data_IF_991632624225
#
_entry.id   IF_991632624225
#
_cell.length_a   1.000
_cell.length_b   1.000
_cell.length_c   1.000
_cell.angle_alpha   90.00
_cell.angle_beta   90.00
_cell.angle_gamma   90.00
#
_symmetry.space_group_name_H-M   'P 1'
#
loop_
_entity.id
_entity.type
_entity.pdbx_description
1 polymer ?
#
# COMPACT_ATOMS: atom_id res chain seq x y z
N UNK A 1 0.90 -18.54 11.05
CA UNK A 1 0.59 -16.88 10.97
C UNK A 1 0.67 -16.29 12.23
N UNK A 2 0.18 -14.93 11.93
CA UNK A 2 0.91 -14.21 13.27
C UNK A 2 0.14 -12.93 12.88
N UNK A 3 -0.70 -12.60 14.18
CA UNK A 3 -2.29 -12.13 14.52
C UNK A 3 -2.19 -10.73 15.34
N UNK A 4 -2.48 -9.63 15.27
CA UNK A 4 -2.34 -8.70 16.01
C UNK A 4 -4.04 -8.61 16.70
N UNK A 5 -4.13 -9.00 17.98
CA UNK A 5 -5.18 -8.57 19.35
C UNK A 5 -5.64 -7.17 19.98
N UNK A 6 -6.58 -6.45 19.65
CA UNK A 6 -6.51 -5.15 20.80
C UNK A 6 -8.11 -5.96 21.83
N UNK A 7 -8.18 -5.71 23.19
CA UNK A 7 -9.05 -6.17 23.40
C UNK A 7 -9.48 -7.38 23.59
N UNK A 8 -9.11 -8.52 23.03
CA UNK A 8 -9.62 -9.07 22.67
C UNK A 8 -10.29 -9.74 21.27
N UNK A 9 -10.28 -8.52 20.25
CA UNK A 9 -10.79 -8.25 19.28
C UNK A 9 -9.86 -8.15 18.16
N UNK A 10 -10.10 -8.86 17.15
CA UNK A 10 -8.30 -9.39 16.11
C UNK A 10 -9.17 -7.70 15.15
N UNK A 11 -7.55 -7.00 15.96
CA UNK A 11 -7.42 -5.59 14.84
C UNK A 11 -5.89 -5.45 14.71
N UNK A 12 -5.56 -5.06 13.54
CA UNK A 12 -4.63 -4.65 13.05
C UNK A 12 -3.88 -5.72 12.09
N UNK A 13 -2.71 -5.77 11.92
CA UNK A 13 -2.06 -6.52 10.60
C UNK A 13 -2.11 -8.09 10.97
N UNK A 14 -2.65 -8.88 10.25
CA UNK A 14 -1.86 -10.46 9.77
C UNK A 14 -0.62 -10.53 8.85
N UNK A 15 0.03 -11.83 8.96
CA UNK A 15 0.89 -12.66 8.08
C UNK A 15 0.89 -13.63 8.08
N UNK A 16 0.36 -14.55 6.90
CA UNK A 16 0.21 -15.69 7.04
C UNK A 16 1.52 -16.19 5.78
N UNK A 17 2.22 -17.53 6.68
CA UNK A 17 3.15 -17.31 5.86
C UNK A 17 3.66 -18.93 4.90
N UNK A 18 4.49 -19.28 3.90
CA UNK A 18 4.70 -20.64 3.29
C UNK A 18 5.34 -21.45 4.19
N UNK A 19 5.43 -22.88 3.90
CA UNK A 19 6.15 -23.94 4.63
C UNK A 19 7.75 -23.33 4.68
N UNK A 20 8.29 -22.53 3.58
CA UNK A 20 9.57 -21.99 3.59
C UNK A 20 9.97 -20.96 4.13
N UNK A 21 8.96 -20.65 4.76
CA UNK A 21 8.84 -19.13 5.97
C UNK A 21 9.28 -18.03 5.02
N UNK A 22 8.72 -17.77 3.45
CA UNK A 22 8.26 -16.55 3.19
C UNK A 22 6.80 -16.24 3.40
N UNK A 23 6.87 -15.25 3.27
CA UNK A 23 5.53 -13.87 3.35
C UNK A 23 4.54 -15.12 1.84
N UNK A 24 3.38 -15.33 2.74
CA UNK A 24 1.73 -16.32 1.76
C UNK A 24 1.07 -14.97 1.39
N UNK A 25 -0.07 -14.80 2.25
CA UNK A 25 -0.66 -13.32 2.66
C UNK A 25 -0.30 -12.32 3.76
N UNK A 26 -0.42 -11.10 3.23
CA UNK A 26 -0.86 -10.23 4.33
C UNK A 26 -2.01 -9.07 4.47
N UNK A 27 -2.53 -8.64 5.60
CA UNK A 27 -3.78 -7.67 5.52
C UNK A 27 -3.68 -7.15 6.79
N UNK A 28 -5.00 -6.63 6.80
CA UNK A 28 -5.73 -5.76 8.21
C UNK A 28 -7.13 -6.41 8.35
N UNK A 29 -6.78 -7.12 10.03
CA UNK A 29 -8.22 -6.65 10.40
C UNK A 29 -8.51 -5.31 11.51
N UNK A 30 -10.35 -4.87 11.19
CA UNK A 30 -10.68 -4.21 12.09
C UNK A 30 -11.77 -4.42 12.73
N UNK A 31 -11.76 -4.93 13.92
CA UNK A 31 -13.17 -4.88 14.37
C UNK A 31 -13.52 -6.62 14.22
N UNK A 32 -12.19 -7.29 14.19
CA UNK A 32 -12.56 -9.07 13.37
C UNK A 32 -13.38 -9.21 11.99
N UNK A 33 -13.38 -7.90 11.35
CA UNK A 33 -13.73 -7.66 9.98
C UNK A 33 -12.23 -7.55 8.97
N UNK A 34 -12.06 -8.67 8.20
CA UNK A 34 -11.26 -8.16 6.99
C UNK A 34 -11.27 -6.95 6.09
N UNK A 35 -10.78 -5.92 6.26
CA UNK A 35 -10.24 -5.17 5.06
C UNK A 35 -9.61 -5.55 4.07
N UNK A 36 -10.35 -5.70 3.17
CA UNK A 36 -9.58 -6.36 1.92
C UNK A 36 -8.71 -5.43 0.92
N UNK A 37 -8.92 -4.03 1.08
CA UNK A 37 -8.56 -2.86 0.46
C UNK A 37 -6.58 -3.14 0.68
N UNK A 38 -6.53 -3.64 2.15
CA UNK A 38 -5.30 -3.92 2.51
C UNK A 38 -4.76 -5.30 2.58
N UNK A 39 -5.85 -6.41 1.65
CA UNK A 39 -5.23 -7.94 1.48
C UNK A 39 -4.50 -8.00 0.39
N UNK A 40 -3.14 -8.23 0.99
CA UNK A 40 -1.86 -8.42 -0.67
C UNK A 40 -2.14 -10.32 -0.18
N UNK A 41 -2.04 -11.38 -1.36
CA UNK A 41 -1.13 -12.64 -1.22
C UNK A 41 -0.50 -12.69 -2.30
N UNK A 42 0.30 -13.74 -1.76
CA UNK A 42 1.60 -13.57 -3.02
C UNK A 42 1.51 -15.43 -3.44
N UNK A 43 1.81 -15.66 -4.72
CA UNK A 43 1.58 -17.16 -5.25
C UNK A 43 2.86 -17.71 -5.10
N UNK A 44 3.33 -18.90 -4.39
CA UNK A 44 4.78 -19.85 -4.60
C UNK A 44 5.01 -19.91 -6.00
N UNK A 45 5.65 -18.96 -6.66
CA UNK A 45 6.01 -19.28 -7.96
C UNK A 45 7.57 -18.97 -8.08
N UNK A 46 8.25 -19.30 -8.99
CA UNK A 46 9.73 -19.10 -8.86
C UNK A 46 10.47 -18.02 -8.37
N UNK A 47 11.26 -17.92 -7.47
CA UNK A 47 11.92 -16.40 -6.75
C UNK A 47 12.49 -15.15 -7.68
N UNK A 48 12.38 -15.67 -8.83
CA UNK A 48 12.58 -14.17 -10.17
C UNK A 48 11.15 -13.94 -10.23
N UNK A 49 10.32 -14.17 -10.08
CA UNK A 49 8.26 -14.29 -10.72
C UNK A 49 7.33 -14.22 -9.35
N UNK A 50 6.93 -12.98 -8.78
CA UNK A 50 6.25 -12.46 -8.14
C UNK A 50 5.28 -11.47 -8.05
N UNK A 51 3.60 -12.70 -8.19
CA UNK A 51 2.43 -12.68 -9.08
C UNK A 51 2.34 -12.10 -7.51
N UNK A 52 1.30 -10.64 -7.40
CA UNK A 52 0.82 -10.10 -6.50
C UNK A 52 -0.36 -10.28 -6.74
N UNK A 53 -1.43 -10.61 -5.69
CA UNK A 53 -3.08 -10.86 -5.99
C UNK A 53 -3.51 -9.21 -4.62
N UNK A 54 -4.06 -8.33 -5.38
CA UNK A 54 -4.12 -6.98 -4.74
C UNK A 54 -5.58 -7.17 -4.90
N UNK A 55 -6.50 -7.11 -3.85
CA UNK A 55 -8.06 -6.99 -4.62
C UNK A 55 -8.70 -8.08 -5.14
N UNK A 56 -8.18 -9.09 -5.35
CA UNK A 56 -8.44 -10.46 -6.32
C UNK A 56 -7.42 -10.10 -8.07
N UNK A 57 -7.01 -8.68 -8.11
CA UNK A 57 -6.13 -8.25 -9.37
C UNK A 57 -4.76 -8.89 -9.42
N UNK A 58 -4.75 -9.69 -10.72
CA UNK A 58 -3.12 -10.01 -10.71
C UNK A 58 -1.92 -9.19 -11.05
N UNK A 59 -0.76 -8.68 -10.55
CA UNK A 59 -0.09 -7.88 -10.61
C UNK A 59 1.14 -9.00 -11.02
N UNK A 60 1.93 -9.12 -12.03
CA UNK A 60 3.13 -9.12 -12.44
C UNK A 60 4.51 -8.50 -11.90
N UNK A 61 4.67 -8.73 -11.16
CA UNK A 61 6.31 -8.12 -11.11
C UNK A 61 7.81 -8.78 -10.81
N UNK A 62 7.98 -8.66 -11.98
CA UNK A 62 9.61 -9.03 -12.54
C UNK A 62 10.61 -8.67 -11.73
N UNK A 63 11.37 -9.91 -10.63
CA UNK A 63 12.59 -9.51 -9.79
C UNK A 63 13.21 -8.73 -9.38
N UNK A 64 12.34 -7.20 -9.42
CA UNK A 64 13.07 -6.63 -8.18
C UNK A 64 12.45 -6.78 -6.85
N UNK A 65 13.45 -7.16 -5.95
CA UNK A 65 13.23 -7.03 -4.48
C UNK A 65 12.01 -6.85 -3.98
N UNK A 66 11.20 -7.52 -3.51
CA UNK A 66 9.79 -6.81 -3.00
C UNK A 66 9.21 -6.02 -2.65
N UNK A 67 9.26 -4.89 -3.38
CA UNK A 67 8.59 -3.64 -2.84
C UNK A 67 7.68 -3.51 -2.11
N UNK A 68 8.22 -3.16 -0.41
CA UNK A 68 7.77 -3.40 0.66
C UNK A 68 6.70 -2.26 -0.06
N UNK A 69 5.33 -2.77 0.82
CA UNK A 69 4.04 -2.08 0.60
C UNK A 69 3.60 -1.03 1.60
N UNK A 70 3.90 0.35 1.56
CA UNK A 70 3.79 1.66 2.23
C UNK A 70 2.24 2.12 2.02
N UNK A 71 1.83 1.54 3.32
CA UNK A 71 0.00 2.24 3.53
C UNK A 71 0.01 3.20 4.54
N UNK A 72 -0.61 4.69 4.23
CA UNK A 72 -0.83 5.57 3.97
C UNK A 72 -2.55 5.64 4.71
N UNK A 73 -2.46 6.74 5.15
CA UNK A 73 -3.93 7.58 5.24
C UNK A 73 -4.01 9.17 4.57
N UNK A 74 -4.95 9.78 3.92
CA UNK A 74 -5.47 11.04 3.95
C UNK A 74 -5.01 11.81 5.13
N UNK A 75 -4.65 12.88 5.45
CA UNK A 75 -4.48 13.90 6.66
C UNK A 75 -5.94 15.03 6.13
N UNK A 76 -5.82 15.42 5.00
CA UNK A 76 -7.03 16.28 4.32
C UNK A 76 -7.24 15.79 2.60
N UNK A 77 -8.29 16.42 2.67
CA UNK A 77 -8.59 15.95 0.84
C UNK A 77 -7.55 16.27 -0.16
N UNK A 78 -6.93 14.50 -0.37
CA UNK A 78 -6.06 14.97 -1.48
C UNK A 78 -6.40 15.02 -2.83
N UNK A 79 -5.38 16.32 -3.72
CA UNK A 79 -5.52 15.99 -5.04
C UNK A 79 -4.75 14.82 -6.35
N UNK A 80 -5.02 14.01 -6.61
CA UNK A 80 -4.41 13.09 -7.33
C UNK A 80 -3.77 13.96 -8.40
N UNK A 81 -2.91 13.66 -8.88
CA UNK A 81 -1.79 14.24 -10.32
C UNK A 81 -1.54 13.72 -10.91
N UNK A 82 -1.27 13.99 -12.55
CA UNK A 82 -0.74 13.23 -13.14
C UNK A 82 0.61 13.06 -13.48
N UNK A 83 1.20 14.11 -12.96
CA UNK A 83 2.85 14.61 -12.50
C UNK A 83 3.09 15.15 -11.36
N UNK A 84 4.11 15.31 -10.48
CA UNK A 84 4.45 15.53 -9.06
C UNK A 84 4.51 17.09 -9.13
N UNK A 85 3.67 18.10 -9.53
CA UNK A 85 3.20 19.65 -9.56
C UNK A 85 2.13 19.77 -9.36
N UNK A 86 1.83 20.83 -9.00
CA UNK A 86 0.66 21.53 -8.43
C UNK A 86 -0.08 22.07 -9.41
N UNK A 87 0.22 22.48 -10.89
CA UNK A 87 0.11 22.69 -12.08
C UNK A 87 -0.72 21.46 -13.15
N UNK A 88 -0.04 20.22 -12.64
CA UNK A 88 -0.83 19.40 -13.66
C UNK A 88 -2.11 19.00 -13.42
N UNK A 89 -2.60 18.08 -14.31
CA UNK A 89 -3.79 18.08 -14.20
C UNK A 89 -4.25 16.97 -13.22
N UNK A 90 -5.59 17.67 -12.38
CA UNK A 90 -6.09 16.53 -11.16
C UNK A 90 -6.56 15.65 -12.15
N UNK A 91 -6.42 13.98 -11.33
CA UNK A 91 -7.40 13.21 -12.10
C UNK A 91 -8.88 12.63 -11.60
N UNK A 92 -8.48 12.54 -9.91
CA UNK A 92 -9.61 12.52 -8.61
C UNK A 92 -9.19 13.09 -7.97
N UNK A 93 -10.33 13.24 -6.78
CA UNK A 93 -9.71 13.65 -5.22
C UNK A 93 -9.73 12.64 -4.36
N UNK A 94 -9.44 12.35 -3.83
CA UNK A 94 -8.40 11.61 -2.68
C UNK A 94 -9.87 11.87 -1.36
N UNK A 95 -10.84 11.51 -0.72
CA UNK A 95 -11.15 12.02 0.47
C UNK A 95 -10.47 11.83 1.89
N UNK A 96 -10.52 12.70 2.65
CA UNK A 96 -9.97 13.03 4.05
C UNK A 96 -10.07 11.18 4.67
N UNK A 97 -8.84 10.91 5.29
CA UNK A 97 -8.98 9.52 5.97
C UNK A 97 -8.95 8.27 5.25
N UNK A 98 -9.31 8.68 3.84
CA UNK A 98 -8.88 7.41 2.46
C UNK A 98 -7.61 6.70 3.00
N UNK A 99 -7.89 5.32 3.25
CA UNK A 99 -6.06 4.41 2.43
C UNK A 99 -5.36 4.70 1.48
N UNK A 100 -4.47 4.89 1.05
CA UNK A 100 -3.99 4.65 -0.16
C UNK A 100 -2.48 4.12 0.11
N UNK A 101 -1.83 3.44 -0.64
CA UNK A 101 -0.45 2.42 -1.38
C UNK A 101 0.33 3.58 -1.28
N UNK A 102 1.71 3.89 -1.43
CA UNK A 102 2.65 4.81 -1.77
C UNK A 102 3.89 4.02 -2.40
N UNK A 103 4.43 4.24 -3.07
CA UNK A 103 5.63 3.19 -3.93
C UNK A 103 6.98 4.15 -4.27
N UNK A 104 6.96 5.55 -4.74
CA UNK A 104 7.82 5.85 -4.87
C UNK A 104 7.70 7.10 -4.11
N UNK A 105 8.92 8.17 -3.88
CA UNK A 105 9.23 9.30 -3.56
C UNK A 105 9.92 10.38 -4.37
N UNK A 106 9.10 11.77 -4.85
CA UNK A 106 10.49 12.71 -5.67
C UNK A 106 9.10 14.09 -5.53
N UNK A 107 10.35 15.01 -5.25
CA UNK A 107 10.68 16.32 -5.18
C UNK A 107 9.24 16.70 -4.36
N UNK A 108 8.76 15.74 -2.98
CA UNK A 108 7.52 16.02 -2.16
C UNK A 108 6.28 15.48 -2.39
N UNK A 109 6.33 15.08 -3.55
CA UNK A 109 5.63 13.81 -3.80
C UNK A 109 6.00 12.39 -4.01
N UNK A 110 3.87 11.57 -3.27
CA UNK A 110 4.40 10.23 -3.37
C UNK A 110 3.49 9.84 -4.68
N UNK A 111 4.26 8.84 -5.47
CA UNK A 111 3.44 7.88 -6.14
C UNK A 111 2.49 7.15 -5.70
N UNK A 112 1.17 6.81 -6.13
CA UNK A 112 0.11 6.24 -5.74
C UNK A 112 -0.29 5.29 -6.89
N UNK A 113 -0.97 4.21 -7.10
CA UNK A 113 -2.19 3.95 -7.48
C UNK A 113 -3.71 3.67 -6.86
N UNK A 114 -4.57 4.31 -7.10
CA UNK A 114 -5.74 4.71 -6.80
C UNK A 114 -7.26 4.28 -7.32
N UNK A 115 -7.42 3.77 -7.62
CA UNK A 115 -9.18 4.07 -8.49
C UNK A 115 -8.56 3.88 -9.39
N UNK A 116 -7.79 2.60 -10.25
CA UNK A 116 -7.54 2.38 -11.38
C UNK A 116 -6.64 3.69 -12.25
N UNK A 117 -5.99 4.15 -11.50
CA UNK A 117 -5.30 5.43 -12.06
C UNK A 117 -3.97 5.62 -11.09
N UNK A 118 -2.67 5.57 -12.24
CA UNK A 118 -1.41 6.45 -11.25
C UNK A 118 -1.47 7.43 -11.34
N UNK A 119 -0.89 8.29 -10.39
CA UNK A 119 -0.82 9.56 -9.98
C UNK A 119 0.33 9.67 -8.95
N UNK A 120 0.49 11.44 -9.07
CA UNK A 120 1.37 11.96 -7.93
C UNK A 120 0.60 12.37 -6.59
N UNK A 121 0.91 12.37 -5.65
CA UNK A 121 0.02 13.06 -4.87
C UNK A 121 1.23 13.56 -3.75
N UNK A 122 0.90 15.42 -3.35
CA UNK A 122 1.65 15.81 -2.78
C UNK A 122 1.57 15.26 -0.96
N UNK A 123 2.97 15.37 -0.37
CA UNK A 123 3.34 14.68 0.82
C UNK A 123 2.26 15.55 1.75
N UNK A 124 2.01 16.66 1.68
CA UNK A 124 0.52 17.51 2.24
C UNK A 124 -0.24 17.54 2.68
N UNK A 125 -1.17 16.28 1.89
CA UNK A 125 -2.22 15.34 1.85
C UNK A 125 -2.04 14.05 2.93
N UNK A 126 -1.02 13.63 3.17
CA UNK A 126 -0.88 12.34 3.97
C UNK A 126 -0.23 12.49 5.07
N UNK A 127 -0.75 11.26 5.91
CA UNK A 127 -0.58 11.45 7.49
C UNK A 127 1.38 10.36 7.00
N UNK A 128 2.23 11.14 8.06
CA UNK A 128 3.68 10.65 7.25
C UNK A 128 3.77 9.17 8.58
N UNK A 129 4.28 8.39 7.72
CA UNK A 129 4.60 7.12 8.69
C UNK A 129 6.01 6.56 8.65
N UNK A 130 6.68 5.63 9.54
CA UNK A 130 8.12 5.65 9.48
C UNK A 130 8.57 5.02 8.28
N UNK A 131 7.38 4.00 7.40
CA UNK A 131 7.92 3.33 6.46
C UNK A 131 8.46 4.26 5.26
N UNK A 132 7.36 5.56 5.46
CA UNK A 132 7.64 6.57 4.37
C UNK A 132 8.96 7.52 4.21
N UNK A 133 8.99 7.27 5.60
CA UNK A 133 10.63 8.05 5.67
C UNK A 133 11.23 7.49 5.86
N UNK A 134 11.84 5.95 5.51
CA UNK A 134 12.72 5.27 4.61
C UNK A 134 12.87 5.19 3.71
N UNK A 135 11.38 5.05 2.76
CA UNK A 135 11.56 5.63 1.40
C UNK A 135 11.60 6.84 0.80
N UNK A 136 11.57 7.93 1.57
CA UNK A 136 12.61 9.30 1.53
C UNK A 136 14.20 9.08 1.35
N UNK A 137 14.60 8.29 1.78
CA UNK A 137 16.03 8.46 1.99
C UNK A 137 16.65 7.09 1.16
N UNK A 138 15.75 6.32 0.39
CA UNK A 138 16.96 5.47 -0.76
C UNK A 138 17.13 6.35 -2.15
#
# INVERSE_FOLDING_TARGET
>A
MKKTYNKGVLNGKFTEYYQNGKIKAEGIYLNDEMVWDDYVSYLENDPKIIDIIVLGEKQKFLGKKASKIIITTLKIEGKLRKEPSVFSAVFLLISKEQRVQVSEYYAGYYKLWYSGKQGCLNEIYLNETYDMLALKNE
#
